data_IF_752464037486
#
_entry.id   IF_752464037486
#
_cell.length_a   1.000
_cell.length_b   1.000
_cell.length_c   1.000
_cell.angle_alpha   90.00
_cell.angle_beta   90.00
_cell.angle_gamma   90.00
#
_symmetry.space_group_name_H-M   'P 1'
#
loop_
_entity.id
_entity.type
_entity.pdbx_description
1 polymer ?
#
# COMPACT_ATOMS: atom_id res chain seq x y z
N UNK A 1 -0.51 11.78 -14.96
CA UNK A 1 -1.27 11.15 -15.95
C UNK A 1 -1.77 12.72 -16.87
N UNK A 2 -1.79 12.52 -18.30
CA UNK A 2 -1.78 13.24 -19.27
C UNK A 2 -3.17 12.88 -20.01
N UNK A 3 -4.82 13.36 -20.19
CA UNK A 3 -5.47 12.73 -20.79
C UNK A 3 -5.61 13.61 -21.37
N UNK A 4 -5.84 13.39 -23.18
CA UNK A 4 -6.45 14.62 -24.38
C UNK A 4 -7.18 14.01 -25.61
N UNK A 5 -7.88 14.45 -26.20
CA UNK A 5 -7.72 14.04 -28.08
C UNK A 5 -6.80 15.01 -28.16
N UNK A 6 -6.35 13.77 -29.03
CA UNK A 6 -5.47 14.14 -30.82
C UNK A 6 -4.02 14.63 -30.39
N UNK A 7 -3.32 15.34 -30.78
CA UNK A 7 -2.02 15.53 -30.63
C UNK A 7 -1.79 16.62 -29.55
N UNK A 8 -3.08 17.15 -28.50
CA UNK A 8 -3.13 18.04 -27.91
C UNK A 8 -1.76 17.70 -26.63
N UNK A 9 -2.07 16.58 -26.06
CA UNK A 9 -1.69 16.01 -24.94
C UNK A 9 0.19 15.95 -25.20
N UNK A 10 0.52 15.36 -26.87
CA UNK A 10 1.80 15.80 -26.94
C UNK A 10 2.49 17.05 -26.72
N UNK A 11 1.52 17.80 -27.31
CA UNK A 11 2.10 19.34 -27.65
C UNK A 11 2.24 19.54 -26.34
N UNK A 12 1.46 19.58 -25.30
CA UNK A 12 1.95 19.56 -23.90
C UNK A 12 2.52 18.80 -23.10
N UNK A 13 3.04 17.53 -23.62
CA UNK A 13 4.21 16.98 -23.29
C UNK A 13 5.35 17.57 -23.34
N UNK A 14 5.67 17.83 -24.74
CA UNK A 14 6.88 18.49 -25.18
C UNK A 14 6.97 20.33 -24.52
N UNK A 15 5.84 20.59 -24.15
CA UNK A 15 5.76 22.01 -23.70
C UNK A 15 6.85 21.80 -21.85
N UNK A 16 6.17 20.83 -21.44
CA UNK A 16 6.49 20.26 -19.76
C UNK A 16 7.63 19.68 -19.88
N UNK A 17 8.48 19.19 -21.26
CA UNK A 17 9.97 18.53 -21.23
C UNK A 17 10.69 19.88 -21.27
N UNK A 18 10.26 20.92 -22.04
CA UNK A 18 11.34 21.90 -22.22
C UNK A 18 11.02 22.81 -21.26
N UNK A 19 10.27 23.60 -20.33
CA UNK A 19 9.59 24.61 -19.41
C UNK A 19 9.63 23.96 -18.10
N UNK A 20 9.38 22.65 -17.77
CA UNK A 20 9.19 22.48 -16.33
C UNK A 20 8.96 20.82 -16.14
N UNK A 21 10.58 20.44 -16.48
CA UNK A 21 11.42 19.30 -16.45
C UNK A 21 11.20 18.49 -15.15
N UNK A 22 10.68 19.21 -13.85
CA UNK A 22 10.56 18.32 -12.72
C UNK A 22 8.45 17.47 -12.52
N UNK A 23 8.32 18.42 -13.51
CA UNK A 23 6.90 18.00 -13.31
C UNK A 23 6.87 17.11 -14.86
N UNK A 24 7.69 17.52 -16.09
CA UNK A 24 7.76 15.99 -17.14
C UNK A 24 7.96 15.10 -16.15
N UNK A 25 8.81 14.64 -15.51
CA UNK A 25 9.75 13.59 -14.76
C UNK A 25 8.63 12.95 -13.38
N UNK A 26 7.40 13.28 -13.31
CA UNK A 26 6.34 13.22 -12.50
C UNK A 26 5.57 12.51 -13.52
N UNK A 27 5.22 12.77 -15.40
CA UNK A 27 4.43 12.15 -15.65
C UNK A 27 4.53 10.34 -16.03
N UNK A 28 3.54 10.02 -15.14
CA UNK A 28 3.46 8.02 -15.31
C UNK A 28 2.91 7.28 -16.45
N UNK A 29 1.66 8.49 -17.10
CA UNK A 29 1.03 8.37 -18.51
C UNK A 29 0.56 9.20 -19.48
N UNK A 30 0.08 8.79 -20.25
CA UNK A 30 0.14 9.48 -21.54
C UNK A 30 -1.09 8.57 -22.23
N UNK A 31 -2.23 8.97 -22.72
CA UNK A 31 -3.28 8.49 -23.01
C UNK A 31 -4.51 9.40 -24.13
N UNK A 32 -4.88 8.66 -25.02
CA UNK A 32 -5.71 9.85 -26.13
C UNK A 32 -7.00 9.24 -25.71
N UNK A 33 -8.08 10.26 -25.50
CA UNK A 33 -9.23 9.94 -25.73
C UNK A 33 -10.28 10.60 -26.14
N UNK A 34 -11.69 10.46 -26.72
CA UNK A 34 -12.01 11.04 -27.43
C UNK A 34 -12.68 12.34 -27.83
N UNK A 35 -12.67 12.88 -26.59
CA UNK A 35 -12.91 14.24 -25.61
C UNK A 35 -12.30 14.65 -24.91
N UNK A 36 -12.46 16.10 -24.74
CA UNK A 36 -11.58 16.93 -24.13
C UNK A 36 -12.90 16.75 -22.47
N UNK A 37 -12.53 17.72 -20.94
CA UNK A 37 -13.11 17.58 -19.91
C UNK A 37 -13.80 16.78 -19.31
N UNK A 38 -14.82 16.01 -18.62
CA UNK A 38 -15.80 15.13 -18.12
C UNK A 38 -15.41 14.42 -18.45
N UNK A 39 -16.20 13.94 -19.66
CA UNK A 39 -16.54 13.10 -20.28
C UNK A 39 -15.10 12.36 -20.93
N UNK A 40 -14.23 12.65 -21.03
CA UNK A 40 -12.48 12.49 -21.36
C UNK A 40 -12.08 11.14 -20.14
N UNK A 41 -12.48 12.55 -18.82
CA UNK A 41 -11.66 11.95 -17.58
C UNK A 41 -12.80 10.49 -17.48
N UNK A 42 -13.86 10.36 -17.70
CA UNK A 42 -15.19 9.01 -17.61
C UNK A 42 -14.48 8.40 -18.39
N UNK A 43 -14.12 8.62 -19.77
CA UNK A 43 -13.42 7.21 -20.71
C UNK A 43 -12.15 6.78 -19.97
N UNK A 44 -11.42 7.56 -19.38
CA UNK A 44 -10.18 6.72 -19.38
C UNK A 44 -10.46 6.25 -17.95
N UNK A 45 -11.24 6.77 -17.00
CA UNK A 45 -11.72 5.72 -16.22
C UNK A 45 -12.28 4.24 -16.49
N UNK A 46 -13.40 3.84 -17.29
CA UNK A 46 -14.19 3.07 -18.18
C UNK A 46 -12.71 2.03 -18.67
N UNK A 47 -11.73 2.79 -19.18
CA UNK A 47 -10.57 2.02 -19.75
C UNK A 47 -9.50 1.13 -19.12
N UNK A 48 -10.01 1.54 -17.95
CA UNK A 48 -9.12 0.84 -16.69
C UNK A 48 -7.88 0.82 -16.62
N UNK A 49 -7.42 2.46 -17.05
CA UNK A 49 -6.01 3.25 -17.56
C UNK A 49 -5.81 3.76 -15.72
N UNK A 50 -6.95 4.13 -15.16
CA UNK A 50 -6.65 4.48 -13.64
C UNK A 50 -6.52 3.59 -12.94
N UNK A 51 -7.01 2.35 -13.08
CA UNK A 51 -6.71 1.10 -12.30
C UNK A 51 -5.88 0.55 -12.03
N UNK A 52 -4.64 0.47 -13.32
CA UNK A 52 -3.24 0.44 -13.50
C UNK A 52 -2.47 1.32 -12.66
N UNK A 53 -2.56 2.61 -12.57
CA UNK A 53 -2.23 3.74 -12.12
C UNK A 53 -2.54 3.94 -10.17
N UNK A 54 -3.47 3.35 -9.98
CA UNK A 54 -3.89 2.96 -8.59
C UNK A 54 -3.82 1.72 -7.88
N UNK A 55 -3.11 0.98 -9.02
CA UNK A 55 -2.75 -0.51 -8.21
C UNK A 55 -0.92 0.12 -8.00
N UNK A 56 0.11 0.62 -9.17
CA UNK A 56 0.95 1.35 -8.66
C UNK A 56 1.41 1.90 -7.80
N UNK A 57 0.33 2.65 -7.13
CA UNK A 57 0.18 3.83 -6.40
C UNK A 57 0.09 2.42 -4.69
N UNK A 58 -0.80 1.79 -5.08
CA UNK A 58 -1.33 0.91 -3.93
C UNK A 58 0.87 -0.01 -3.86
N UNK A 59 1.03 -0.65 -4.80
CA UNK A 59 2.61 -1.16 -4.15
C UNK A 59 3.59 -0.14 -4.20
N UNK A 60 3.70 0.59 -3.50
CA UNK A 60 4.48 1.56 -3.70
C UNK A 60 4.42 2.11 -2.18
N UNK A 61 2.85 2.14 -1.95
CA UNK A 61 2.65 2.37 -0.40
C UNK A 61 2.69 1.25 0.32
N UNK A 62 2.76 0.02 -0.11
CA UNK A 62 2.50 -1.28 0.80
C UNK A 62 4.82 -1.39 0.71
N UNK A 63 5.50 -1.32 -0.18
CA UNK A 63 6.42 -1.45 0.02
C UNK A 63 7.25 -0.05 0.99
N UNK A 64 6.69 0.64 1.10
CA UNK A 64 6.90 1.73 1.29
C UNK A 64 6.77 1.62 2.91
N UNK A 65 5.66 1.02 3.27
CA UNK A 65 5.09 0.68 4.89
C UNK A 65 6.14 -0.43 5.15
N UNK A 66 6.84 -1.76 4.55
CA UNK A 66 7.16 -2.84 5.05
C UNK A 66 8.79 -2.41 4.82
N UNK A 67 9.52 -1.86 4.06
CA UNK A 67 10.84 -0.78 4.24
C UNK A 67 10.74 -0.22 5.60
N UNK A 68 9.57 0.19 6.28
CA UNK A 68 9.95 1.38 7.42
C UNK A 68 10.07 0.12 8.54
N UNK A 69 9.25 -1.19 8.22
CA UNK A 69 9.02 -2.23 9.60
C UNK A 69 10.39 -2.50 9.29
N UNK A 70 10.98 -2.98 8.72
CA UNK A 70 11.94 -3.74 8.46
C UNK A 70 13.13 -2.98 8.48
N UNK A 71 13.25 -1.65 8.25
CA UNK A 71 14.51 -0.57 8.59
C UNK A 71 14.32 -0.52 10.22
N UNK A 72 13.12 -0.52 11.32
CA UNK A 72 13.33 0.19 12.41
C UNK A 72 13.39 -1.22 12.81
N UNK A 73 13.11 -2.81 12.20
CA UNK A 73 13.53 -3.69 13.33
C UNK A 73 15.41 -3.62 12.74
N UNK A 74 15.61 -3.48 12.09
CA UNK A 74 17.56 -3.55 11.64
C UNK A 74 17.79 -2.77 12.81
N UNK A 75 17.59 -1.28 12.85
CA UNK A 75 18.04 -0.29 14.06
C UNK A 75 17.85 -0.80 14.89
N UNK A 76 16.84 -1.97 15.80
CA UNK A 76 16.56 -2.26 16.90
C UNK A 76 15.98 -0.97 17.71
N UNK A 77 15.18 -0.46 16.95
CA UNK A 77 14.12 0.69 17.25
C UNK A 77 12.81 -0.45 18.14
N UNK A 78 12.43 0.35 19.05
CA UNK A 78 11.15 -0.01 20.52
C UNK A 78 9.89 0.08 19.93
N UNK A 79 9.68 1.18 19.03
CA UNK A 79 7.84 1.13 18.27
C UNK A 79 7.86 -0.01 17.14
N UNK A 80 8.13 -0.98 17.26
CA UNK A 80 7.96 -1.94 15.83
C UNK A 80 8.11 -3.49 16.78
N UNK A 81 7.15 -4.67 15.87
CA UNK A 81 6.90 -5.65 16.56
C UNK A 81 6.60 -6.45 15.31
N UNK A 82 6.32 -8.07 15.34
CA UNK A 82 6.53 -8.53 14.19
C UNK A 82 6.29 -10.28 15.08
N UNK A 83 5.86 -11.04 13.60
CA UNK A 83 5.33 -12.47 14.32
C UNK A 83 4.14 -12.73 15.11
N UNK A 84 3.48 -13.17 14.92
CA UNK A 84 2.02 -13.48 15.51
C UNK A 84 2.06 -13.37 16.78
N UNK A 85 2.91 -13.71 17.80
CA UNK A 85 2.75 -13.59 19.08
C UNK A 85 3.08 -12.22 20.17
N UNK A 86 4.07 -11.59 19.12
CA UNK A 86 4.64 -10.55 19.91
C UNK A 86 3.44 -9.72 18.96
N UNK A 87 2.61 -9.13 18.11
CA UNK A 87 2.15 -8.61 17.47
C UNK A 87 1.09 -8.91 18.93
N UNK A 88 0.00 -9.93 18.65
CA UNK A 88 -1.06 -10.28 19.54
C UNK A 88 -0.63 -9.40 21.06
N UNK A 89 0.78 -9.67 21.86
CA UNK A 89 0.88 -8.57 22.70
C UNK A 89 0.73 -7.40 22.23
N UNK A 90 0.98 -6.74 21.76
CA UNK A 90 1.09 -5.62 21.24
C UNK A 90 -0.52 -4.92 20.75
N UNK A 91 -1.27 -6.04 20.39
CA UNK A 91 -2.83 -5.50 20.05
C UNK A 91 -3.20 -5.86 21.49
N UNK A 92 -3.04 -6.60 22.17
CA UNK A 92 -4.05 -6.47 23.62
C UNK A 92 -3.49 -5.87 24.64
N UNK A 93 -2.39 -5.14 24.94
CA UNK A 93 -1.98 -3.31 25.12
C UNK A 93 -2.45 -2.86 24.78
N UNK A 94 -3.15 -2.39 23.31
CA UNK A 94 -3.38 -0.76 22.54
C UNK A 94 -2.52 -0.87 22.21
N UNK A 95 -1.42 -0.84 22.20
CA UNK A 95 0.09 -0.53 21.25
C UNK A 95 0.05 -0.34 19.94
N UNK A 96 -0.98 -1.22 19.06
CA UNK A 96 -0.68 -1.06 17.39
C UNK A 96 -1.18 0.26 17.12
N UNK A 97 -0.19 1.16 16.07
CA UNK A 97 -0.67 1.79 15.46
C UNK A 97 -0.73 1.48 13.95
N UNK A 98 -0.26 0.82 13.57
CA UNK A 98 -0.85 -0.05 12.32
C UNK A 98 -0.39 -1.44 11.98
N UNK A 99 -1.19 -2.28 11.62
CA UNK A 99 -1.14 -3.51 11.60
C UNK A 99 -1.02 -3.79 10.29
N UNK A 100 0.28 -4.86 9.87
CA UNK A 100 0.32 -5.26 8.82
C UNK A 100 0.11 -6.72 8.62
N UNK A 101 -0.63 -6.77 7.58
CA UNK A 101 -1.45 -8.83 7.37
C UNK A 101 -0.50 -9.26 5.75
N UNK A 102 -0.05 -10.19 5.94
CA UNK A 102 -0.21 -10.47 5.12
C UNK A 102 -0.98 -11.24 4.17
N UNK A 103 -1.57 -10.99 2.83
CA UNK A 103 -2.62 -11.14 2.14
C UNK A 103 -2.74 -13.06 2.11
N UNK A 104 -1.80 -13.59 2.47
CA UNK A 104 -1.84 -15.08 2.32
C UNK A 104 -2.58 -15.61 4.09
N UNK A 105 -2.29 -15.41 4.70
CA UNK A 105 -3.01 -15.12 6.02
C UNK A 105 -4.26 -15.64 6.24
N UNK A 106 -4.93 -14.53 5.46
CA UNK A 106 -6.82 -14.74 4.79
C UNK A 106 -7.18 -15.54 3.73
N UNK A 107 -6.06 -16.04 3.62
CA UNK A 107 -6.44 -17.38 2.10
C UNK A 107 -6.03 -18.59 2.38
N UNK A 108 -5.47 -18.45 4.03
CA UNK A 108 -5.43 -20.32 4.66
C UNK A 108 -6.53 -21.19 4.73
N UNK A 109 -6.64 -22.42 4.17
CA UNK A 109 -7.51 -23.37 4.39
C UNK A 109 -8.02 -23.59 5.48
N UNK A 110 -6.84 -23.52 6.37
CA UNK A 110 -7.38 -23.31 7.97
C UNK A 110 -8.26 -22.65 8.42
N UNK A 111 -9.39 -22.88 8.43
CA UNK A 111 -10.44 -21.52 8.89
C UNK A 111 -10.20 -21.46 10.38
N UNK A 112 -9.68 -22.31 11.84
CA UNK A 112 -9.06 -21.47 12.78
C UNK A 112 -7.86 -20.29 12.72
N UNK A 113 -7.23 -20.74 11.72
CA UNK A 113 -5.67 -19.62 11.76
C UNK A 113 -6.69 -18.35 11.02
N UNK A 114 -7.83 -18.56 10.24
CA UNK A 114 -7.72 -17.50 9.40
C UNK A 114 -8.80 -16.67 10.37
N UNK A 115 -9.49 -17.58 11.31
CA UNK A 115 -10.65 -16.57 11.78
C UNK A 115 -9.42 -16.15 13.38
N UNK A 116 -8.57 -16.48 14.00
CA UNK A 116 -7.76 -16.02 14.61
C UNK A 116 -7.04 -14.49 14.40
N UNK A 117 -6.40 -14.66 12.64
CA UNK A 117 -6.24 -13.20 12.46
C UNK A 117 -7.75 -12.24 11.95
N UNK A 118 -8.48 -12.78 11.83
CA UNK A 118 -9.83 -12.02 11.67
C UNK A 118 -9.77 -11.22 12.97
N UNK A 119 -9.51 -11.93 14.01
CA UNK A 119 -10.54 -12.02 15.37
C UNK A 119 -9.21 -10.73 15.75
N UNK A 120 -7.95 -10.81 15.60
CA UNK A 120 -7.29 -9.74 15.93
C UNK A 120 -7.01 -8.46 15.23
N UNK A 121 -7.45 -8.81 13.70
CA UNK A 121 -7.82 -7.50 13.02
C UNK A 121 -9.00 -6.38 13.37
N UNK A 122 -9.99 -7.02 13.91
CA UNK A 122 -11.14 -6.56 14.99
C UNK A 122 -10.63 -5.80 15.92
N UNK A 123 -9.93 -6.32 16.63
CA UNK A 123 -9.21 -6.56 18.10
C UNK A 123 -8.44 -4.85 17.49
N UNK A 124 -7.76 -4.39 16.64
CA UNK A 124 -6.84 -3.26 16.22
C UNK A 124 -7.77 -2.52 15.91
N UNK A 125 -8.69 -2.73 15.10
CA UNK A 125 -9.66 -1.37 14.65
C UNK A 125 -10.41 -1.03 15.66
N UNK A 126 -11.11 -1.89 16.78
CA UNK A 126 -11.44 -1.39 18.10
C UNK A 126 -10.48 -0.76 19.11
N UNK A 127 -9.49 -0.52 18.82
CA UNK A 127 -8.45 0.33 19.58
C UNK A 127 -8.27 1.43 18.69
N UNK A 128 -8.46 1.79 17.58
CA UNK A 128 -7.90 2.38 17.24
C UNK A 128 -7.41 2.72 16.04
N UNK A 129 -6.88 1.61 16.01
CA UNK A 129 -5.38 1.27 15.30
C UNK A 129 -5.76 1.08 13.74
N UNK A 130 -5.07 0.99 12.83
CA UNK A 130 -5.10 0.98 11.22
C UNK A 130 -4.41 -0.16 11.02
N UNK A 131 -5.19 -0.84 9.76
CA UNK A 131 -5.30 -2.41 9.63
C UNK A 131 -4.41 -2.05 7.71
N UNK A 132 -3.01 -2.78 7.46
CA UNK A 132 -3.18 -2.59 6.06
C UNK A 132 -2.84 -4.56 5.58
N UNK A 133 -3.01 -4.61 4.61
CA UNK A 133 -3.28 -5.54 3.92
C UNK A 133 -2.35 -5.30 3.00
N UNK A 134 -1.06 -6.85 2.95
CA UNK A 134 0.21 -6.87 1.99
C UNK A 134 0.15 -7.76 0.98
N UNK A 135 0.16 -7.01 -0.16
CA UNK A 135 0.17 -8.14 -1.27
C UNK A 135 1.37 -9.29 -1.11
N UNK A 136 1.13 -10.42 -1.20
CA UNK A 136 2.64 -11.64 -1.04
C UNK A 136 3.30 -11.86 -2.37
N UNK A 137 2.36 -11.30 -3.44
CA UNK A 137 3.19 -11.37 -4.80
C UNK A 137 4.23 -11.17 -5.22
N UNK A 138 4.27 -9.23 -4.29
CA UNK A 138 5.21 -8.55 -4.55
C UNK A 138 6.60 -8.69 -3.39
N UNK A 139 7.57 -8.26 -3.84
CA UNK A 139 8.92 -8.17 -3.11
C UNK A 139 8.87 -8.07 -1.06
N UNK A 140 8.05 -6.74 -1.28
CA UNK A 140 7.93 -6.53 0.61
C UNK A 140 6.74 -7.46 0.87
N UNK A 141 5.92 -8.10 0.29
CA UNK A 141 5.19 -9.04 1.12
C UNK A 141 5.58 -10.38 1.30
N UNK A 142 6.58 -10.48 0.19
CA UNK A 142 7.46 -12.11 0.53
C UNK A 142 8.66 -11.87 1.75
N UNK A 143 9.00 -10.49 1.84
CA UNK A 143 9.35 -10.45 3.32
C UNK A 143 8.87 -10.23 4.11
N UNK A 144 7.57 -9.64 4.67
CA UNK A 144 6.69 -9.67 5.76
C UNK A 144 6.24 -11.47 5.72
N UNK A 145 5.91 -12.12 4.76
CA UNK A 145 6.01 -13.73 5.10
C UNK A 145 7.16 -14.14 5.75
N UNK A 146 8.48 -13.58 5.70
CA UNK A 146 9.56 -13.87 6.26
C UNK A 146 9.49 -13.79 7.49
N UNK A 147 8.83 -12.79 8.45
CA UNK A 147 8.50 -12.26 9.37
C UNK A 147 7.19 -13.21 10.39
N UNK A 148 7.09 -14.38 9.48
CA UNK A 148 5.40 -15.09 10.46
C UNK A 148 4.18 -14.23 9.51
N UNK A 149 4.35 -13.14 8.73
CA UNK A 149 3.06 -12.37 7.88
C UNK A 149 2.49 -11.64 8.83
N UNK A 150 3.00 -11.35 9.78
CA UNK A 150 2.38 -9.97 10.66
C UNK A 150 3.64 -9.49 10.88
N UNK A 151 3.65 -7.88 11.52
CA UNK A 151 4.14 -6.75 11.74
C UNK A 151 3.09 -5.87 12.37
N UNK A 152 3.69 -4.88 12.76
CA UNK A 152 3.05 -3.83 13.58
C UNK A 152 3.95 -2.78 13.71
N UNK A 153 3.43 -1.84 13.56
CA UNK A 153 4.39 -0.17 13.99
C UNK A 153 3.50 0.27 15.36
N UNK A 154 3.68 0.54 16.09
CA UNK A 154 3.26 1.12 17.23
C UNK A 154 3.60 2.51 17.89
N UNK A 155 2.55 3.01 18.78
CA UNK A 155 2.42 4.16 19.49
C UNK A 155 3.49 4.43 20.16
N UNK A 156 3.79 3.21 21.39
CA UNK A 156 4.67 3.42 22.21
C UNK A 156 5.35 2.15 22.29
N UNK A 157 6.21 1.74 23.02
CA UNK A 157 7.03 0.48 23.31
C UNK A 157 6.63 -0.13 24.20
N UNK A 158 6.26 -1.87 23.97
CA UNK A 158 6.25 -2.75 24.70
C UNK A 158 6.67 -3.26 25.41
N UNK A 159 8.10 -3.11 25.57
CA UNK A 159 8.80 -3.99 26.03
C UNK A 159 8.93 -4.06 27.96
#
# INVERSE_FOLDING_TARGET
>A
MIIGPGFFKDNLVKYLQIEQSKLFGAIRDIRTVGNGGISGVKEAIRSGVLDKVAKEGRVIEETKIVNEVLSRLGANQEKVTYGLMNVEKAINTGAVKLLLVADELLRKENEHERKSVEDLMLKVEKMGGRIMIINTQIEAGKQLVGLGGLAALLRFSIT
#
